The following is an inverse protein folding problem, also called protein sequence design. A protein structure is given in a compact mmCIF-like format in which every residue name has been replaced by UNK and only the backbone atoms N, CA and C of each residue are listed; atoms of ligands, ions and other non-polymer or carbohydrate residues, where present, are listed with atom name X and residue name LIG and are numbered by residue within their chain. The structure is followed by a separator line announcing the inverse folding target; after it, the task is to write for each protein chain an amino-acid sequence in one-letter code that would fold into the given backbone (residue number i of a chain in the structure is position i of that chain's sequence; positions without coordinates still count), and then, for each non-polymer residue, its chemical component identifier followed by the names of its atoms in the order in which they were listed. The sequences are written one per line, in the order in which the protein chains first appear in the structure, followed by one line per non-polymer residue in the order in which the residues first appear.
data_IF_998149163641
#
_entry.id   IF_998149163641
#
_cell.length_a   1.000
_cell.length_b   1.000
_cell.length_c   1.000
_cell.angle_alpha   90.00
_cell.angle_beta   90.00
_cell.angle_gamma   90.00
#
_symmetry.space_group_name_H-M   'P 1'
#
loop_
_entity.id
_entity.type
_entity.pdbx_description
1 polymer ?
#
# COMPACT_ATOMS: atom_id res chain seq x y z
N UNK A 1 -13.35 -3.63 -0.85
CA UNK A 1 -12.56 -3.84 -1.84
C UNK A 1 -11.28 -2.86 -1.60
N UNK A 2 -10.00 -3.75 -2.19
CA UNK A 2 -8.40 -2.64 -1.17
C UNK A 2 -7.61 -2.91 -2.55
N UNK A 3 -6.91 -1.63 -2.71
CA UNK A 3 -6.09 -1.44 -3.63
C UNK A 3 -5.05 -1.30 -3.11
N UNK A 4 -3.73 -1.70 -3.60
CA UNK A 4 -1.96 -1.51 -3.04
C UNK A 4 -1.76 -0.80 -3.74
N UNK A 5 -1.08 0.49 -3.20
CA UNK A 5 -0.33 1.63 -4.23
C UNK A 5 0.76 2.20 -3.34
N UNK A 6 1.83 2.08 -3.37
CA UNK A 6 2.55 2.86 -2.59
C UNK A 6 3.04 4.55 -3.19
N UNK A 7 2.88 5.33 -2.06
CA UNK A 7 2.82 6.67 -2.61
C UNK A 7 3.23 7.32 -1.00
N UNK A 8 4.63 7.93 -1.32
CA UNK A 8 5.08 8.32 -0.39
C UNK A 8 5.36 10.53 -0.29
N UNK A 9 4.75 11.25 0.85
CA UNK A 9 5.11 12.08 0.84
C UNK A 9 6.16 12.76 1.75
N UNK A 10 6.94 13.07 1.25
CA UNK A 10 7.82 13.44 2.05
C UNK A 10 8.46 15.43 2.03
N UNK A 11 7.62 15.94 2.74
CA UNK A 11 7.55 17.47 3.07
C UNK A 11 8.90 17.62 4.09
N UNK A 12 9.90 18.18 3.22
CA UNK A 12 11.18 18.98 3.96
C UNK A 12 10.68 20.25 3.92
N UNK A 13 10.94 20.74 5.38
CA UNK A 13 11.13 22.00 5.77
C UNK A 13 11.99 22.76 5.73
N UNK A 14 12.40 23.83 4.62
CA UNK A 14 13.84 23.98 5.29
C UNK A 14 13.44 25.82 5.93
N UNK A 15 14.03 25.93 7.15
CA UNK A 15 13.88 27.49 7.45
C UNK A 15 15.13 28.17 7.00
N UNK A 16 15.38 28.81 5.96
CA UNK A 16 16.13 30.10 6.27
C UNK A 16 15.64 31.43 6.89
N UNK A 17 16.71 32.30 7.98
CA UNK A 17 16.60 33.09 8.44
C UNK A 17 17.36 34.32 7.63
N UNK A 18 16.78 35.42 7.49
CA UNK A 18 16.73 36.94 7.48
C UNK A 18 18.00 37.13 6.87
N UNK A 19 18.59 38.47 6.17
CA UNK A 19 19.43 39.66 6.09
C UNK A 19 19.28 40.09 5.34
N UNK A 20 18.79 41.36 5.46
CA UNK A 20 18.40 42.59 4.26
C UNK A 20 19.76 43.26 3.93
N UNK A 21 19.63 43.62 2.49
CA UNK A 21 20.02 44.44 1.86
C UNK A 21 18.93 45.05 0.52
N UNK A 22 18.69 46.14 0.38
CA UNK A 22 17.64 46.50 -0.86
C UNK A 22 18.95 46.98 -1.78
N UNK A 23 18.79 46.29 -2.89
CA UNK A 23 18.91 46.61 -4.36
C UNK A 23 17.78 46.22 -5.15
N UNK A 24 17.36 47.41 -5.61
CA UNK A 24 16.36 47.47 -6.69
C UNK A 24 16.87 46.09 -8.05
N UNK A 25 15.83 45.26 -8.58
CA UNK A 25 16.21 44.32 -9.71
C UNK A 25 15.00 43.98 -10.33
N UNK A 26 14.67 44.49 -11.57
CA UNK A 26 14.18 44.44 -13.00
C UNK A 26 13.07 43.23 -12.82
N UNK A 27 11.74 43.05 -12.54
CA UNK A 27 10.93 42.11 -12.49
C UNK A 27 10.94 41.53 -13.97
N UNK A 28 11.60 40.59 -13.84
CA UNK A 28 11.69 39.34 -15.28
C UNK A 28 10.69 38.34 -14.43
N UNK A 29 9.19 38.96 -15.57
CA UNK A 29 8.20 37.86 -15.01
C UNK A 29 8.89 36.14 -15.73
N UNK A 30 9.11 35.39 -14.44
CA UNK A 30 8.77 33.91 -14.56
C UNK A 30 7.59 33.78 -14.40
N UNK A 31 7.99 32.78 -16.13
CA UNK A 31 7.10 32.16 -16.45
C UNK A 31 6.70 31.19 -15.62
N UNK A 32 5.45 31.13 -15.38
CA UNK A 32 5.16 29.71 -14.27
C UNK A 32 4.52 29.10 -15.31
N UNK A 33 5.60 27.75 -15.64
CA UNK A 33 4.69 26.37 -16.34
C UNK A 33 4.34 25.86 -15.37
N UNK A 34 2.95 25.91 -15.85
CA UNK A 34 1.86 24.97 -15.11
C UNK A 34 2.87 23.25 -14.83
N UNK A 35 3.06 23.02 -13.90
CA UNK A 35 4.00 21.74 -13.62
C UNK A 35 2.59 20.99 -13.85
N UNK A 36 2.59 19.85 -14.98
CA UNK A 36 1.69 19.08 -15.00
C UNK A 36 1.37 17.87 -13.47
N UNK A 37 0.81 18.27 -13.12
CA UNK A 37 -0.10 17.03 -12.13
C UNK A 37 0.50 15.36 -12.18
N UNK A 38 1.18 14.77 -12.49
CA UNK A 38 1.66 13.91 -12.77
C UNK A 38 1.09 12.85 -11.96
N UNK A 39 -0.40 12.72 -11.52
CA UNK A 39 -1.05 11.49 -11.07
C UNK A 39 -0.33 10.39 -11.55
N UNK A 40 0.25 9.91 -10.51
CA UNK A 40 0.78 8.18 -10.29
C UNK A 40 -0.14 7.15 -10.96
N UNK A 41 0.77 6.41 -12.35
CA UNK A 41 -0.10 5.57 -12.40
C UNK A 41 -0.14 4.19 -11.39
N UNK A 42 -1.83 3.85 -10.85
CA UNK A 42 -2.38 2.99 -10.36
C UNK A 42 -1.21 1.57 -10.36
N UNK A 43 -0.81 1.34 -9.21
CA UNK A 43 0.03 0.34 -9.38
C UNK A 43 1.24 0.05 -10.12
N UNK A 44 1.99 1.19 -10.48
CA UNK A 44 3.63 1.59 -10.89
C UNK A 44 4.39 2.13 -10.26
N UNK A 45 5.38 1.89 -10.19
CA UNK A 45 6.42 2.64 -9.40
C UNK A 45 7.32 4.01 -10.39
N UNK A 46 6.73 5.19 -10.06
CA UNK A 46 7.87 6.01 -10.73
C UNK A 46 9.06 5.99 -10.48
N UNK A 47 9.92 6.57 -11.59
CA UNK A 47 11.58 6.06 -11.22
C UNK A 47 12.38 6.87 -10.25
N UNK A 48 11.05 8.23 -9.75
CA UNK A 48 11.85 8.48 -8.07
C UNK A 48 11.90 7.40 -7.08
N UNK A 49 10.74 6.70 -7.18
CA UNK A 49 10.57 5.55 -6.03
C UNK A 49 11.28 4.35 -6.15
N UNK A 50 11.57 3.78 -7.45
CA UNK A 50 12.34 2.86 -8.29
C UNK A 50 13.62 3.63 -7.44
N UNK A 51 14.03 4.83 -7.91
CA UNK A 51 15.41 5.09 -7.39
C UNK A 51 16.21 5.57 -6.09
N UNK A 52 14.83 5.17 -5.02
CA UNK A 52 14.69 5.32 -3.42
C UNK A 52 14.72 3.88 -2.78
N UNK A 53 13.95 2.59 -3.84
CA UNK A 53 14.33 1.66 -3.45
C UNK A 53 13.22 0.91 -3.08
N UNK A 54 12.26 1.43 -4.30
CA UNK A 54 10.55 1.04 -3.24
C UNK A 54 10.40 -0.35 -4.00
N UNK A 55 9.77 -1.48 -3.55
CA UNK A 55 9.47 -2.40 -4.71
C UNK A 55 7.99 -2.27 -4.47
N UNK A 56 7.33 -2.90 -5.49
CA UNK A 56 5.95 -2.74 -6.35
C UNK A 56 5.32 -4.40 -5.59
N UNK A 57 4.10 -4.39 -4.77
CA UNK A 57 4.50 -5.46 -4.33
C UNK A 57 2.96 -6.41 -5.06
N UNK A 58 2.67 -5.23 -5.78
CA UNK A 58 1.28 -5.57 -6.81
C UNK A 58 0.83 -5.00 -7.86
N UNK A 59 0.98 -5.72 -9.11
CA UNK A 59 1.23 -4.83 -10.02
C UNK A 59 -0.29 -4.48 -10.88
N UNK A 60 -1.16 -4.99 -10.02
CA UNK A 60 -2.92 -4.13 -10.70
C UNK A 60 -3.42 -5.48 -11.90
N UNK A 61 -2.11 -6.59 -11.99
CA UNK A 61 -2.71 -8.03 -12.95
C UNK A 61 -2.45 -9.26 -12.00
N UNK A 62 -1.26 -9.43 -11.38
CA UNK A 62 -1.47 -10.84 -11.07
C UNK A 62 -1.18 -11.22 -9.82
N UNK A 63 -1.25 -12.19 -8.92
CA UNK A 63 -0.45 -12.52 -7.72
C UNK A 63 0.50 -13.21 -7.12
N UNK A 64 1.33 -12.52 -8.08
CA UNK A 64 3.09 -12.70 -8.19
C UNK A 64 3.44 -12.22 -6.76
N UNK A 65 4.23 -13.25 -6.05
CA UNK A 65 4.68 -12.65 -4.99
C UNK A 65 4.29 -12.91 -3.85
N UNK A 66 2.74 -13.38 -4.02
CA UNK A 66 2.03 -14.04 -3.15
C UNK A 66 1.75 -15.32 -2.72
N UNK A 67 1.42 -15.92 -1.58
CA UNK A 67 0.92 -17.13 -1.11
C UNK A 67 -0.32 -17.09 -0.21
N UNK A 68 -0.55 -17.83 -0.13
CA UNK A 68 -1.67 -18.60 1.10
C UNK A 68 -0.89 -18.51 2.31
N UNK A 69 -1.05 -17.48 3.45
CA UNK A 69 -0.27 -18.09 4.89
C UNK A 69 -0.73 -20.01 5.03
N UNK A 70 0.69 -20.36 5.17
CA UNK A 70 0.87 -22.05 5.36
C UNK A 70 0.61 -22.56 4.09
N UNK A 71 0.75 -21.82 2.67
CA UNK A 71 0.90 -22.79 1.59
C UNK A 71 1.89 -21.89 0.56
N UNK A 72 1.83 -22.95 -0.52
CA UNK A 72 3.07 -22.70 -1.49
C UNK A 72 2.50 -21.95 -2.37
N UNK A 73 1.37 -21.78 -2.52
CA UNK A 73 0.99 -20.83 -3.76
C UNK A 73 -0.25 -20.03 -3.16
N UNK A 74 -0.87 -19.07 -4.30
CA UNK A 74 -2.05 -17.97 -4.31
C UNK A 74 -3.50 -19.00 -3.51
N UNK A 75 -3.94 -18.45 -2.71
CA UNK A 75 -5.64 -19.19 -3.18
C UNK A 75 -6.54 -19.47 -3.94
N UNK A 76 -7.03 -20.14 -4.56
CA UNK A 76 -7.71 -20.49 -5.52
C UNK A 76 -9.27 -19.89 -5.35
N UNK A 77 -9.41 -19.45 -4.44
CA UNK A 77 -10.77 -18.78 -3.44
C UNK A 77 -10.52 -18.02 -2.71
N UNK A 78 -11.69 -17.09 -2.62
CA UNK A 78 -11.63 -15.97 -1.72
C UNK A 78 -10.95 -14.70 -1.64
N UNK A 79 -9.83 -14.84 -2.74
CA UNK A 79 -9.32 -13.41 -3.52
C UNK A 79 -9.32 -13.47 -4.92
N UNK A 80 -9.10 -12.11 -5.44
CA UNK A 80 -9.13 -12.40 -6.66
C UNK A 80 -8.83 -11.06 -6.98
N UNK A 81 -7.95 -11.04 -8.80
CA UNK A 81 -7.69 -9.45 -8.93
C UNK A 81 -8.38 -9.19 -10.16
N UNK A 82 -8.87 -7.51 -10.10
CA UNK A 82 -9.78 -7.24 -10.80
C UNK A 82 -10.01 -5.70 -10.72
N UNK A 83 -10.15 -5.11 -11.74
CA UNK A 83 -9.77 -3.92 -12.20
C UNK A 83 -8.47 -2.86 -11.60
N UNK A 84 -7.09 -3.74 -11.36
CA UNK A 84 -6.12 -3.06 -11.09
C UNK A 84 -6.15 -3.12 -9.66
N UNK A 85 -7.55 -4.04 -9.05
CA UNK A 85 -7.63 -4.37 -7.37
C UNK A 85 -7.77 -5.70 -6.90
N UNK A 86 -6.64 -6.00 -6.06
CA UNK A 86 -6.65 -7.13 -5.31
C UNK A 86 -7.58 -6.96 -4.10
N UNK A 87 -8.80 -8.21 -4.44
CA UNK A 87 -10.21 -7.59 -3.55
C UNK A 87 -9.93 -9.37 -3.10
N UNK A 88 -10.47 -9.10 -1.56
CA UNK A 88 -10.62 -9.79 -0.45
C UNK A 88 -12.17 -10.06 -0.90
N UNK A 89 -12.82 -11.55 -1.34
CA UNK A 89 -14.75 -11.98 -1.26
C UNK A 89 -15.00 -11.77 0.08
N UNK A 90 -16.30 -11.59 0.29
CA UNK A 90 -16.93 -11.90 1.40
C UNK A 90 -16.61 -13.23 1.93
N UNK A 91 -16.46 -13.31 2.96
CA UNK A 91 -16.89 -14.47 4.12
C UNK A 91 -18.62 -15.04 4.51
N UNK A 92 -18.02 -15.73 5.09
CA UNK A 92 -19.14 -15.95 6.17
C UNK A 92 -19.20 -15.63 7.92
N UNK A 93 -17.95 -14.25 7.79
CA UNK A 93 -17.74 -13.27 9.18
C UNK A 93 -16.94 -14.37 9.98
N UNK A 94 -16.22 -15.31 9.88
CA UNK A 94 -15.32 -15.86 10.14
C UNK A 94 -13.84 -15.42 9.94
N UNK A 95 -12.61 -15.27 10.97
CA UNK A 95 -11.79 -15.26 10.30
C UNK A 95 -11.21 -16.13 9.71
N UNK A 96 -10.16 -15.76 8.74
CA UNK A 96 -9.34 -16.47 7.84
C UNK A 96 -10.26 -17.45 6.75
N UNK A 97 -11.76 -17.69 7.23
CA UNK A 97 -12.19 -18.84 6.28
C UNK A 97 -12.34 -19.00 4.79
N UNK A 98 -12.66 -17.85 3.89
CA UNK A 98 -12.69 -17.45 2.31
C UNK A 98 -11.04 -17.56 1.60
N UNK A 99 -10.58 -17.80 1.80
CA UNK A 99 -9.34 -18.51 1.03
C UNK A 99 -8.12 -18.03 1.91
N UNK A 100 -8.32 -17.75 3.52
CA UNK A 100 -7.23 -17.45 4.28
C UNK A 100 -6.64 -16.27 4.22
N UNK A 101 -5.55 -15.73 5.04
CA UNK A 101 -4.42 -14.78 4.87
C UNK A 101 -4.28 -15.38 3.66
N UNK A 102 -3.78 -13.68 2.93
CA UNK A 102 -2.26 -14.09 1.97
C UNK A 102 -1.21 -13.26 2.45
N UNK A 103 0.26 -14.24 2.43
CA UNK A 103 1.22 -13.62 2.70
C UNK A 103 2.68 -13.03 1.52
N UNK A 104 3.41 -12.21 1.60
CA UNK A 104 4.28 -12.33 0.65
C UNK A 104 5.11 -13.57 0.71
N UNK A 105 6.04 -13.66 -0.50
CA UNK A 105 6.99 -14.58 -0.52
C UNK A 105 8.01 -14.14 0.13
N UNK A 106 8.75 -12.86 -0.37
CA UNK A 106 9.94 -12.09 0.11
C UNK A 106 9.37 -11.78 1.97
N UNK A 107 10.52 -11.96 2.79
CA UNK A 107 10.23 -11.43 3.67
C UNK A 107 11.19 -10.18 4.38
N UNK A 108 10.58 -9.15 5.35
CA UNK A 108 11.08 -7.96 4.96
C UNK A 108 11.58 -7.76 7.40
N UNK A 109 13.14 -7.29 7.36
CA UNK A 109 13.06 -7.01 8.38
C UNK A 109 12.99 -5.52 8.83
N UNK A 110 13.10 -4.66 8.27
CA UNK A 110 13.35 -3.24 8.03
C UNK A 110 12.26 -2.94 6.70
N UNK A 111 11.22 -2.19 6.65
CA UNK A 111 10.81 -1.28 5.88
C UNK A 111 9.64 -0.23 5.82
N UNK A 112 9.16 0.01 5.33
CA UNK A 112 8.11 1.17 4.74
C UNK A 112 7.14 0.78 4.23
N UNK A 113 5.98 0.85 4.54
CA UNK A 113 5.24 0.26 4.00
C UNK A 113 3.84 1.23 3.32
N UNK A 114 3.45 0.99 2.27
CA UNK A 114 2.17 2.52 1.72
C UNK A 114 1.74 1.47 1.01
N UNK A 115 -0.28 1.53 1.21
CA UNK A 115 -1.13 0.77 0.80
C UNK A 115 -2.19 2.07 0.41
N UNK A 116 -3.05 1.70 -0.64
CA UNK A 116 -4.60 1.98 -0.85
C UNK A 116 -5.31 1.24 -0.91
N UNK A 117 -6.89 1.57 0.04
CA UNK A 117 -7.57 0.52 0.33
C UNK A 117 -8.85 1.26 0.28
N UNK A 118 -9.57 0.15 -0.17
CA UNK A 118 -11.09 0.51 -0.55
C UNK A 118 -11.60 -0.18 0.05
N UNK A 119 -12.65 -0.11 1.23
CA UNK A 119 -13.14 -0.62 2.16
C UNK A 119 -14.57 -0.71 1.59
N UNK A 120 -15.73 -1.53 2.03
CA UNK A 120 -17.08 -1.68 1.62
C UNK A 120 -17.55 -2.05 3.27
N UNK A 121 -18.95 -1.18 3.20
CA UNK A 121 -19.70 -1.21 4.15
C UNK A 121 -20.13 -2.16 4.91
N UNK A 122 -19.44 -2.30 6.53
CA UNK A 122 -19.73 -2.95 7.47
C UNK A 122 -18.20 -4.08 6.99
N UNK A 123 -17.46 -3.79 6.34
CA UNK A 123 -16.16 -5.03 5.65
C UNK A 123 -15.12 -4.42 7.33
N UNK A 124 -14.75 -5.59 7.45
CA UNK A 124 -13.15 -6.11 8.40
C UNK A 124 -12.33 -6.41 7.33
N UNK A 125 -10.97 -6.18 7.89
CA UNK A 125 -9.69 -6.43 7.54
C UNK A 125 -8.31 -6.00 7.75
N UNK A 126 -7.35 -6.67 7.42
CA UNK A 126 -6.24 -6.11 8.16
C UNK A 126 -4.84 -5.91 7.50
N UNK A 127 -3.86 -5.25 7.91
CA UNK A 127 -2.36 -5.65 7.47
C UNK A 127 -1.94 -6.28 8.95
N UNK A 128 -1.25 -7.37 8.43
CA UNK A 128 -0.54 -8.22 9.41
C UNK A 128 0.75 -8.00 9.16
N UNK A 129 2.09 -7.29 10.44
CA UNK A 129 3.02 -7.45 10.28
C UNK A 129 4.02 -7.80 11.26
N UNK A 130 5.41 -8.40 10.98
CA UNK A 130 6.12 -9.04 11.94
C UNK A 130 5.17 -10.69 12.43
N UNK A 131 5.01 -10.81 10.60
CA UNK A 131 4.43 -12.09 10.68
C UNK A 131 5.28 -13.37 10.80
N UNK A 132 4.65 -14.04 11.98
CA UNK A 132 5.27 -15.79 11.68
C UNK A 132 3.52 -16.86 11.29
N UNK A 133 4.54 -17.61 10.54
CA UNK A 133 3.35 -18.96 10.28
C UNK A 133 4.03 -20.26 11.08
N UNK A 134 4.23 -20.25 12.41
CA UNK A 134 4.88 -21.06 13.06
C UNK A 134 3.81 -21.94 13.64
N UNK A 135 2.33 -20.80 13.80
CA UNK A 135 1.32 -21.68 15.03
C UNK A 135 0.51 -22.84 13.58
N UNK A 136 -0.84 -23.14 14.56
CA UNK A 136 -1.45 -23.92 14.18
C UNK A 136 -2.43 -23.46 13.07
N UNK A 137 -3.39 -22.15 13.27
CA UNK A 137 -4.09 -21.76 12.93
C UNK A 137 -4.15 -21.95 11.25
N UNK A 138 -5.02 -22.90 10.80
CA UNK A 138 -5.22 -23.22 8.77
C UNK A 138 -5.77 -21.53 8.27
N UNK A 139 -5.07 -21.55 7.38
CA UNK A 139 -5.27 -19.75 6.44
C UNK A 139 -5.23 -19.15 7.03
N UNK A 140 -4.83 -18.77 8.65
CA UNK A 140 -4.11 -17.68 9.37
C UNK A 140 -2.38 -17.39 9.72
N UNK A 141 -2.07 -16.28 9.29
CA UNK A 141 -0.55 -15.75 9.52
C UNK A 141 -0.96 -14.72 11.14
N UNK A 142 0.02 -15.39 11.65
CA UNK A 142 -0.07 -14.68 13.43
C UNK A 142 0.87 -13.39 12.97
N UNK A 143 0.62 -12.15 13.61
CA UNK A 143 1.32 -11.19 13.38
C UNK A 143 0.71 -9.68 14.36
N UNK A 144 1.72 -8.66 14.64
CA UNK A 144 0.54 -7.55 14.93
C UNK A 144 -0.79 -6.81 13.47
N UNK A 145 -1.29 -6.64 13.89
CA UNK A 145 -2.68 -6.37 12.77
C UNK A 145 -2.54 -4.50 12.98
N UNK A 146 -2.80 -4.30 11.68
CA UNK A 146 -3.18 -2.74 11.21
C UNK A 146 -4.72 -3.10 10.85
N UNK A 147 -5.41 -2.42 11.44
CA UNK A 147 -7.02 -3.00 11.08
C UNK A 147 -7.52 -2.02 10.06
N UNK A 148 -8.26 -2.37 9.07
CA UNK A 148 -9.08 -1.50 8.27
C UNK A 148 -10.29 -1.60 8.50
N UNK A 149 -10.99 -1.14 8.94
CA UNK A 149 -12.73 -1.08 9.22
C UNK A 149 -13.56 -0.31 8.28
N UNK A 150 -14.65 -0.67 8.55
CA UNK A 150 -15.61 0.34 8.45
C UNK A 150 -16.26 1.18 9.43
N UNK A 151 -15.55 2.11 10.01
CA UNK A 151 -15.81 3.08 11.82
C UNK A 151 -16.79 3.11 11.77
N UNK A 152 -17.92 3.15 10.58
CA UNK A 152 -19.41 3.72 10.98
C UNK A 152 -20.37 2.48 10.97
N UNK A 153 -19.81 0.96 11.39
CA UNK A 153 -20.48 -0.05 11.23
C UNK A 153 -19.39 -1.35 12.36
N UNK A 154 -18.53 -1.12 13.12
CA UNK A 154 -17.73 -1.34 14.39
C UNK A 154 -17.39 -0.21 15.49
#
# INVERSE_FOLDING_TARGET
MKTLVICTAMSAMILCACGGKNTQSTEETAKVVPMAVITPAINQLTDQEKAEGWALLFDGKTTKGWRGAHKDAFPDHGWMVKDGELIVQKSDGSESTNGGDIVTEGEYSAFEFSVDFKITEGANSGIKYFVTEQEKQKGSAYGLEFQLLDDAKH
#
